data_IF_550742190993
#
_entry.id   IF_550742190993
#
_cell.length_a   1.000
_cell.length_b   1.000
_cell.length_c   1.000
_cell.angle_alpha   90.00
_cell.angle_beta   90.00
_cell.angle_gamma   90.00
#
_symmetry.space_group_name_H-M   'P 1'
#
loop_
_entity.id
_entity.type
_entity.pdbx_description
1 polymer ?
#
# COMPACT_ATOMS: atom_id res chain seq x y z
N UNK A 1 42.75 -43.26 21.66
CA UNK A 1 40.97 -43.14 22.65
C UNK A 1 40.94 -41.64 22.05
N UNK A 2 40.70 -41.16 20.93
CA UNK A 2 40.77 -40.05 20.00
C UNK A 2 39.01 -39.10 20.02
N UNK A 3 39.33 -38.21 20.37
CA UNK A 3 38.24 -37.33 20.37
C UNK A 3 37.08 -37.01 19.37
N UNK A 4 35.87 -36.90 19.59
CA UNK A 4 35.04 -36.91 18.67
C UNK A 4 34.96 -35.62 17.60
N UNK A 5 35.18 -34.70 16.87
CA UNK A 5 34.67 -33.61 16.27
C UNK A 5 33.32 -33.25 15.94
N UNK A 6 32.91 -32.50 15.93
CA UNK A 6 31.44 -31.62 16.39
C UNK A 6 30.49 -32.01 15.44
N UNK A 7 29.06 -31.51 16.40
CA UNK A 7 27.95 -32.04 16.29
C UNK A 7 27.16 -31.40 14.82
N UNK A 8 26.53 -32.44 14.07
CA UNK A 8 25.89 -31.97 12.91
C UNK A 8 25.00 -31.04 13.14
N UNK A 9 25.02 -29.82 12.11
CA UNK A 9 24.32 -28.20 12.30
C UNK A 9 22.89 -28.98 12.56
N UNK A 10 22.50 -27.93 13.60
CA UNK A 10 20.95 -27.85 14.00
C UNK A 10 20.47 -27.28 12.43
N UNK A 11 18.97 -27.86 11.83
CA UNK A 11 17.73 -27.32 11.17
C UNK A 11 17.88 -25.56 11.26
N UNK A 12 18.43 -25.39 10.38
CA UNK A 12 17.93 -23.77 10.09
C UNK A 12 16.12 -23.26 9.82
N UNK A 13 16.53 -22.79 11.36
CA UNK A 13 14.71 -22.26 11.27
C UNK A 13 14.08 -21.77 10.13
N UNK A 14 12.64 -22.88 10.34
CA UNK A 14 11.51 -22.45 9.50
C UNK A 14 11.40 -21.29 8.39
N UNK A 15 11.48 -21.56 7.30
CA UNK A 15 10.93 -20.39 6.29
C UNK A 15 9.56 -20.56 6.22
N UNK A 16 9.25 -18.89 6.60
CA UNK A 16 7.99 -18.85 7.02
C UNK A 16 6.56 -19.58 6.47
N UNK A 17 5.87 -19.82 7.49
CA UNK A 17 4.46 -20.45 7.36
C UNK A 17 4.06 -20.09 6.40
N UNK A 18 3.48 -19.68 5.36
CA UNK A 18 2.82 -19.37 4.70
C UNK A 18 1.75 -18.28 5.35
N UNK A 19 1.76 -17.00 5.27
CA UNK A 19 0.87 -16.41 5.44
C UNK A 19 -0.50 -16.34 4.44
N UNK A 20 -1.35 -17.03 4.96
CA UNK A 20 -2.67 -17.81 4.75
C UNK A 20 -3.18 -16.27 3.28
N UNK A 21 -3.50 -16.50 2.31
CA UNK A 21 -3.58 -15.61 1.02
C UNK A 21 -2.35 -15.22 0.68
N UNK A 22 -1.34 -15.91 0.09
CA UNK A 22 -0.05 -15.34 -1.38
C UNK A 22 -0.77 -15.03 -2.72
N UNK A 23 -2.49 -15.48 -2.71
CA UNK A 23 -2.83 -15.40 -4.20
C UNK A 23 -3.89 -14.60 -4.25
N UNK A 24 -3.92 -13.55 -4.10
CA UNK A 24 -4.78 -12.33 -3.83
C UNK A 24 -4.69 -11.42 -5.29
N UNK A 25 -5.51 -11.92 -6.53
CA UNK A 25 -5.07 -11.21 -7.87
C UNK A 25 -4.93 -9.59 -7.66
N UNK A 26 -4.88 -8.76 -8.51
CA UNK A 26 -5.47 -6.85 -8.68
C UNK A 26 -6.67 -7.13 -8.47
N UNK A 27 -7.72 -7.66 -9.43
CA UNK A 27 -9.13 -7.87 -9.67
C UNK A 27 -9.30 -8.18 -7.86
N UNK A 28 -8.72 -9.18 -7.61
CA UNK A 28 -9.78 -9.38 -6.18
C UNK A 28 -9.60 -8.78 -4.93
N UNK A 29 -8.36 -8.15 -4.90
CA UNK A 29 -8.16 -7.16 -4.25
C UNK A 29 -9.26 -5.79 -4.08
N UNK A 30 -9.07 -5.55 -6.01
CA UNK A 30 -9.80 -4.21 -5.90
C UNK A 30 -11.47 -4.37 -5.49
N UNK A 31 -11.81 -5.74 -5.91
CA UNK A 31 -13.41 -6.11 -5.47
C UNK A 31 -13.33 -6.00 -3.99
N UNK A 32 -12.53 -6.76 -3.13
CA UNK A 32 -12.77 -6.39 -2.24
C UNK A 32 -13.01 -5.07 -0.93
N UNK A 33 -12.10 -4.18 -1.31
CA UNK A 33 -12.23 -2.74 -1.59
C UNK A 33 -12.46 -1.57 -2.11
N UNK A 34 -13.82 -2.26 -3.03
CA UNK A 34 -14.19 -0.98 -4.31
C UNK A 34 -15.04 0.02 -3.54
N UNK A 35 -15.40 -0.52 -2.09
CA UNK A 35 -16.24 1.15 -1.35
C UNK A 35 -15.58 2.17 -1.06
N UNK A 36 -14.00 1.82 -1.18
CA UNK A 36 -13.08 3.03 -0.27
C UNK A 36 -12.54 3.69 -1.88
N UNK A 37 -12.72 3.72 -3.04
CA UNK A 37 -12.38 4.03 -4.66
C UNK A 37 -12.90 5.57 -4.47
N UNK A 38 -11.85 6.54 -4.93
CA UNK A 38 -12.02 7.75 -5.28
C UNK A 38 -12.01 7.92 -6.38
N UNK A 39 -12.96 9.03 -6.62
CA UNK A 39 -12.41 9.60 -8.34
C UNK A 39 -11.11 10.31 -8.55
N UNK A 40 -10.72 10.05 -9.51
CA UNK A 40 -8.70 10.31 -10.13
C UNK A 40 -8.72 10.98 -11.26
N UNK A 41 -8.13 11.78 -11.74
CA UNK A 41 -8.06 12.17 -13.23
C UNK A 41 -6.89 11.78 -13.40
N UNK A 42 -6.84 10.70 -14.46
CA UNK A 42 -5.30 10.35 -14.79
C UNK A 42 -4.69 11.23 -16.10
N UNK A 43 -4.12 11.47 -15.62
CA UNK A 43 -2.81 12.29 -17.01
C UNK A 43 -2.13 10.97 -17.77
N UNK A 44 -2.15 11.60 -19.30
CA UNK A 44 -1.67 10.94 -20.09
C UNK A 44 -0.46 10.56 -20.38
N UNK A 45 -0.21 8.79 -20.18
CA UNK A 45 0.98 8.45 -20.04
C UNK A 45 1.23 7.67 -21.08
N UNK A 46 2.86 7.42 -21.46
CA UNK A 46 3.38 6.59 -22.38
C UNK A 46 3.21 5.62 -22.36
N UNK A 47 2.66 4.67 -23.66
CA UNK A 47 2.08 3.23 -23.64
C UNK A 47 3.33 2.55 -22.64
N UNK A 48 2.15 1.72 -21.97
CA UNK A 48 3.31 0.76 -21.26
C UNK A 48 3.91 1.17 -19.58
N UNK A 49 3.78 2.69 -19.72
CA UNK A 49 4.08 3.07 -18.56
C UNK A 49 4.00 2.40 -17.55
N UNK A 50 4.20 1.80 -16.09
CA UNK A 50 3.50 1.20 -15.34
C UNK A 50 3.53 1.77 -14.18
N UNK A 51 4.04 3.39 -13.78
CA UNK A 51 3.63 4.56 -13.30
C UNK A 51 2.87 5.45 -13.68
N UNK A 52 1.65 5.84 -12.89
CA UNK A 52 0.91 6.83 -13.56
C UNK A 52 1.15 7.98 -12.48
N UNK A 53 0.67 9.18 -13.28
CA UNK A 53 0.40 10.41 -12.72
C UNK A 53 -0.92 10.45 -12.19
N UNK A 54 -1.85 10.79 -11.07
CA UNK A 54 -2.97 11.11 -10.96
C UNK A 54 -3.11 11.90 -10.13
N UNK A 55 -4.11 12.98 -10.57
CA UNK A 55 -5.10 14.02 -9.28
C UNK A 55 -5.92 13.20 -9.03
N UNK A 56 -5.59 13.16 -7.48
CA UNK A 56 -6.59 12.29 -6.69
C UNK A 56 -6.85 13.36 -5.55
N UNK A 57 -8.20 13.61 -4.90
CA UNK A 57 -8.44 14.58 -4.15
C UNK A 57 -7.49 16.16 -3.95
N UNK A 58 -7.46 16.79 -5.15
CA UNK A 58 -6.86 17.67 -5.10
C UNK A 58 -5.07 17.66 -5.17
N UNK A 59 -4.43 16.16 -4.82
CA UNK A 59 -3.16 15.79 -4.69
C UNK A 59 -2.76 15.24 -6.07
N UNK A 60 -1.43 15.60 -6.41
CA UNK A 60 -0.94 14.70 -7.33
C UNK A 60 0.02 13.77 -6.87
N UNK A 61 -0.28 12.77 -7.43
CA UNK A 61 0.29 11.25 -7.23
C UNK A 61 0.57 10.28 -7.95
N UNK A 62 1.92 9.57 -7.35
CA UNK A 62 2.58 8.68 -8.93
C UNK A 62 2.60 7.64 -8.01
N UNK A 63 1.91 6.92 -9.40
CA UNK A 63 1.28 5.23 -8.16
C UNK A 63 1.79 4.17 -9.27
N UNK A 64 1.98 3.20 -8.89
CA UNK A 64 2.26 1.93 -9.82
C UNK A 64 0.65 1.56 -10.18
N UNK A 65 0.73 1.54 -11.22
CA UNK A 65 -0.49 0.82 -11.86
C UNK A 65 -0.62 -0.57 -11.95
N UNK A 66 -2.19 -1.27 -11.38
CA UNK A 66 -2.53 -2.61 -11.41
C UNK A 66 -4.00 -3.12 -11.95
N UNK A 67 -4.18 -1.95 -13.06
CA UNK A 67 -5.65 -2.40 -13.74
C UNK A 67 -4.73 -2.85 -15.31
N UNK A 68 -6.26 -3.12 -16.23
CA UNK A 68 -5.75 -3.88 -17.37
C UNK A 68 -4.75 -2.63 -18.52
N UNK A 69 -3.67 -2.29 -18.86
CA UNK A 69 -3.56 -1.57 -19.99
C UNK A 69 -4.65 -2.00 -21.05
N UNK A 70 -3.94 -0.49 -22.19
CA UNK A 70 -3.73 0.86 -21.67
C UNK A 70 -4.40 1.14 -20.60
N UNK A 71 -3.72 2.35 -19.76
CA UNK A 71 -4.12 3.20 -18.67
C UNK A 71 -4.76 4.38 -19.63
N UNK A 72 -6.24 4.59 -18.58
CA UNK A 72 -6.94 5.38 -19.38
C UNK A 72 -6.42 6.68 -19.32
N UNK A 73 -7.04 7.99 -19.96
CA UNK A 73 -6.80 9.25 -19.66
C UNK A 73 -7.82 9.83 -18.94
N UNK A 74 -8.30 10.58 -18.07
CA UNK A 74 -9.27 11.37 -17.26
C UNK A 74 -10.07 10.88 -16.05
N UNK A 75 -11.01 11.25 -16.08
CA UNK A 75 -12.04 10.58 -14.84
C UNK A 75 -12.18 9.29 -14.55
N UNK A 76 -11.45 8.44 -13.66
CA UNK A 76 -12.04 7.31 -13.47
C UNK A 76 -12.07 7.29 -11.83
N UNK A 77 -12.61 5.94 -11.06
CA UNK A 77 -12.44 5.48 -10.07
C UNK A 77 -11.80 4.88 -9.66
N UNK A 78 -10.65 5.39 -8.80
CA UNK A 78 -9.32 4.19 -8.60
C UNK A 78 -9.27 4.08 -7.13
N UNK A 79 -8.49 3.22 -7.05
CA UNK A 79 -8.08 2.80 -5.11
C UNK A 79 -6.65 2.52 -4.75
N UNK A 80 -6.53 3.76 -4.14
CA UNK A 80 -4.66 3.85 -3.41
C UNK A 80 -4.63 2.59 -2.74
N UNK A 81 -3.55 2.28 -2.19
CA UNK A 81 -3.32 0.83 -1.68
C UNK A 81 -1.61 1.47 -1.41
N UNK A 82 -1.02 1.01 -0.39
CA UNK A 82 0.11 1.49 0.39
C UNK A 82 0.93 0.15 1.32
N UNK A 83 1.73 -0.35 1.43
CA UNK A 83 2.49 -0.62 3.06
C UNK A 83 2.93 0.15 4.07
N UNK A 84 2.22 -0.10 5.07
CA UNK A 84 2.75 0.89 6.47
C UNK A 84 4.47 0.37 6.35
N UNK A 85 5.43 1.22 6.42
CA UNK A 85 6.77 0.75 7.09
C UNK A 85 7.06 1.18 8.12
N UNK A 86 6.34 2.68 8.52
CA UNK A 86 6.76 3.07 10.23
C UNK A 86 5.19 3.82 10.56
N UNK A 87 4.79 3.89 11.63
CA UNK A 87 3.43 4.65 12.01
C UNK A 87 3.91 5.27 13.21
N UNK A 88 3.47 6.11 13.52
CA UNK A 88 3.20 7.18 14.86
C UNK A 88 1.89 7.61 15.19
N UNK A 89 1.46 7.99 16.41
CA UNK A 89 0.41 8.85 16.56
C UNK A 89 0.99 10.27 15.98
N UNK A 90 -0.48 10.44 15.32
CA UNK A 90 -0.51 11.78 14.53
C UNK A 90 -0.48 13.34 15.50
N UNK A 91 0.73 14.16 15.59
CA UNK A 91 0.31 15.41 16.34
C UNK A 91 0.15 16.51 15.60
N UNK A 92 -0.01 16.18 14.60
CA UNK A 92 -0.43 17.84 13.71
C UNK A 92 -1.91 17.65 12.65
N UNK A 93 -2.52 18.74 11.92
CA UNK A 93 -3.11 18.63 10.80
C UNK A 93 -3.09 17.05 9.74
N UNK A 94 -4.19 17.02 9.31
CA UNK A 94 -3.85 15.72 8.12
C UNK A 94 -2.90 16.50 7.21
N UNK A 95 -1.99 15.31 6.63
CA UNK A 95 -1.00 15.94 5.89
C UNK A 95 -0.92 14.67 4.54
N UNK A 96 -0.04 15.19 3.31
CA UNK A 96 0.51 14.18 2.79
C UNK A 96 1.84 15.04 1.98
N UNK A 97 2.86 14.09 2.61
CA UNK A 97 4.11 14.23 1.87
C UNK A 97 4.70 13.08 1.16
N UNK A 98 5.52 13.28 0.07
CA UNK A 98 6.22 12.82 -0.57
C UNK A 98 7.47 12.90 -0.42
N UNK A 99 8.27 11.28 0.26
CA UNK A 99 9.72 11.21 0.43
C UNK A 99 10.40 10.23 -0.57
N UNK A 100 11.04 10.97 -1.98
CA UNK A 100 11.18 10.02 -2.85
C UNK A 100 10.09 9.36 -3.44
N UNK A 101 10.39 8.53 -3.40
CA UNK A 101 9.60 7.36 -4.07
C UNK A 101 8.48 6.71 -2.82
N UNK A 102 8.30 7.54 -1.31
CA UNK A 102 7.84 7.24 -0.84
C UNK A 102 6.52 8.24 -0.40
N UNK A 103 5.62 7.65 0.25
CA UNK A 103 4.51 8.99 0.65
C UNK A 103 4.50 8.67 2.24
N UNK A 104 4.50 9.87 3.19
CA UNK A 104 4.21 10.32 4.56
C UNK A 104 2.87 10.76 4.50
N UNK A 105 1.74 9.84 5.07
CA UNK A 105 0.46 10.63 5.13
C UNK A 105 0.09 10.25 6.65
N UNK A 106 -0.41 11.14 7.30
CA UNK A 106 -1.08 12.25 7.91
C UNK A 106 -2.77 12.05 8.14
N UNK A 107 -3.47 10.92 9.02
CA UNK A 107 -5.04 10.96 8.89
C UNK A 107 -5.40 9.97 9.63
N UNK A 108 -6.86 9.75 9.81
CA UNK A 108 -7.42 9.12 10.53
C UNK A 108 -7.52 7.79 10.10
N UNK A 109 -7.45 6.69 11.24
CA UNK A 109 -7.40 5.14 10.60
C UNK A 109 -8.48 4.71 10.82
N UNK A 110 -9.58 3.68 10.47
CA UNK A 110 -10.34 2.90 10.44
C UNK A 110 -9.90 1.41 10.13
N UNK A 111 -10.14 0.29 10.61
CA UNK A 111 -9.45 -1.47 10.76
C UNK A 111 -10.50 -1.87 9.78
N UNK A 112 -10.24 -2.36 8.75
CA UNK A 112 -10.98 -2.62 8.20
C UNK A 112 -10.99 -4.94 7.97
N UNK A 113 -10.08 -4.61 8.96
CA UNK A 113 -9.78 -6.04 9.42
C UNK A 113 -8.45 -6.85 8.84
N UNK A 114 -7.59 -7.78 9.25
CA UNK A 114 -6.72 -8.67 8.51
C UNK A 114 -6.00 -8.39 7.99
N UNK A 115 -4.74 -6.84 9.42
CA UNK A 115 -4.35 -6.42 8.97
C UNK A 115 -4.42 -4.92 8.11
N UNK A 116 -5.42 -4.78 7.55
CA UNK A 116 -5.90 -3.26 6.42
C UNK A 116 -6.69 -2.55 7.51
N UNK A 117 -6.39 -1.30 7.43
CA UNK A 117 -7.04 -0.04 7.68
C UNK A 117 -7.43 1.04 6.54
N UNK A 118 -8.14 1.53 6.58
CA UNK A 118 -8.59 3.21 5.88
C UNK A 118 -7.98 4.08 6.68
N UNK A 119 -7.02 4.65 5.99
CA UNK A 119 -6.29 5.94 6.29
C UNK A 119 -7.21 6.88 5.61
N UNK A 120 -7.58 8.01 6.34
CA UNK A 120 -8.37 9.22 5.79
C UNK A 120 -7.77 10.60 6.03
N UNK A 121 -6.71 11.20 5.16
CA UNK A 121 -6.64 12.10 5.32
C UNK A 121 -6.62 13.48 4.11
N UNK A 122 -5.76 14.38 3.80
CA UNK A 122 -6.04 14.64 2.23
C UNK A 122 -6.30 13.85 1.00
N UNK A 123 -5.06 12.28 1.34
CA UNK A 123 -5.54 11.15 0.29
C UNK A 123 -6.72 10.06 1.05
N UNK A 124 -7.57 9.30 1.15
CA UNK A 124 -7.92 8.41 0.86
C UNK A 124 -6.91 6.99 0.29
N UNK A 125 -6.25 6.05 1.30
CA UNK A 125 -5.89 5.10 1.01
C UNK A 125 -6.06 3.70 1.78
N UNK A 126 -5.97 3.10 1.18
CA UNK A 126 -6.19 1.57 1.98
C UNK A 126 -4.66 1.26 2.26
N UNK A 127 -4.45 0.62 3.73
CA UNK A 127 -2.86 0.44 3.87
C UNK A 127 -3.32 -0.48 4.79
N UNK A 128 -2.09 -1.85 4.18
CA UNK A 128 -2.05 -2.65 4.76
C UNK A 128 -0.75 -2.51 6.13
N UNK A 129 -0.70 -2.93 7.28
CA UNK A 129 0.12 -2.99 8.81
C UNK A 129 0.18 -3.99 9.15
N UNK A 130 1.58 -4.76 9.31
CA UNK A 130 1.89 -5.68 10.32
C UNK A 130 1.87 -5.38 12.08
N UNK A 131 1.50 -3.63 12.16
CA UNK A 131 1.61 -3.13 13.85
C UNK A 131 0.32 -2.82 13.42
N UNK A 132 -0.57 -2.66 14.71
CA UNK A 132 -1.93 -1.86 15.20
C UNK A 132 -1.22 -0.78 14.76
N UNK A 133 -2.36 0.28 13.70
CA UNK A 133 -2.61 1.66 13.63
C UNK A 133 -3.25 2.59 15.26
N UNK A 134 -3.00 3.22 15.95
CA UNK A 134 -3.56 4.26 16.34
C UNK A 134 -4.66 5.29 15.43
N UNK A 135 -5.86 5.36 16.22
CA UNK A 135 -6.84 6.32 15.51
C UNK A 135 -6.33 7.35 14.70
N UNK A 136 -5.63 8.16 14.77
CA UNK A 136 -4.78 8.88 14.10
C UNK A 136 -3.85 8.79 13.88
N UNK A 137 -3.04 8.57 12.71
CA UNK A 137 -1.67 7.89 12.66
C UNK A 137 -0.92 8.87 11.56
N UNK A 138 0.62 8.92 11.45
CA UNK A 138 1.19 9.26 10.35
C UNK A 138 1.82 8.11 9.87
N UNK A 139 1.55 7.75 8.90
CA UNK A 139 2.21 6.45 8.59
C UNK A 139 3.21 7.25 7.35
N UNK A 140 4.44 6.00 7.55
CA UNK A 140 5.23 6.06 6.09
C UNK A 140 4.99 4.82 5.25
N UNK A 141 4.88 5.45 3.80
CA UNK A 141 4.25 3.81 3.55
C UNK A 141 5.73 3.26 2.45
N UNK A 142 6.48 1.50 2.33
CA UNK A 142 6.74 1.68 1.42
C UNK A 142 6.48 1.60 0.12
N UNK A 143 7.99 2.22 -0.79
CA UNK A 143 7.33 2.12 -2.20
C UNK A 143 6.88 0.98 -2.83
N UNK A 144 5.77 0.86 -3.83
CA UNK A 144 5.52 2.06 -4.92
C UNK A 144 4.26 2.24 -3.71
N UNK A 145 3.58 3.36 -4.36
CA UNK A 145 2.08 3.43 -3.83
C UNK A 145 1.20 2.64 -5.10
N UNK A 146 0.26 1.87 -4.59
CA UNK A 146 -0.27 1.14 -5.88
C UNK A 146 -1.40 1.68 -6.10
N UNK A 147 -1.82 1.61 -7.21
CA UNK A 147 -3.44 2.82 -7.85
C UNK A 147 -3.60 1.02 -8.39
N UNK A 148 -5.04 0.93 -8.10
CA UNK A 148 -6.17 -0.01 -9.03
C UNK A 148 -7.34 0.67 -9.55
N UNK A 149 -7.26 -0.04 -10.40
CA UNK A 149 -8.74 0.61 -11.19
C UNK A 149 -9.38 -0.69 -12.24
N UNK A 150 -10.69 -0.64 -12.81
CA UNK A 150 -11.25 -1.16 -13.46
C UNK A 150 -10.33 -1.07 -15.27
#
# INVERSE_FOLDING_TARGET
MNPKGPTQGQPIGHIGQPIGSIEESPESFLDRFRAYRVEAYLFPEPWGSPVLEALVQGQIVYAFDRGAPPAPTGGVPVLLHGMVRQAEPLRREAFVEREGASYRIGGETTPLGEGFYLLEGPLRVVVYSDIPLPKRAEVLLWPPLMLFRE
#
